data_IF_636033819950
#
_entry.id   IF_636033819950
#
_cell.length_a   1.000
_cell.length_b   1.000
_cell.length_c   1.000
_cell.angle_alpha   90.00
_cell.angle_beta   90.00
_cell.angle_gamma   90.00
#
_symmetry.space_group_name_H-M   'P 1'
#
loop_
_entity.id
_entity.type
_entity.pdbx_description
1 polymer ?
#
# COMPACT_ATOMS: atom_id res chain seq x y z
N UNK A 1 -9.38 -29.74 -13.25
CA UNK A 1 -8.81 -30.10 -14.76
C UNK A 1 -9.70 -28.54 -15.54
N UNK A 2 -9.31 -27.11 -15.40
CA UNK A 2 -9.06 -26.54 -16.04
C UNK A 2 -9.30 -26.37 -17.49
N UNK A 3 -11.00 -26.06 -17.83
CA UNK A 3 -11.17 -26.02 -19.00
C UNK A 3 -11.34 -25.04 -19.28
N UNK A 4 -9.76 -24.58 -20.15
CA UNK A 4 -9.34 -23.22 -21.20
C UNK A 4 -10.10 -23.31 -22.03
N UNK A 5 -11.13 -22.06 -22.74
CA UNK A 5 -12.02 -21.77 -23.77
C UNK A 5 -10.73 -21.86 -24.77
N UNK A 6 -11.02 -22.40 -26.45
CA UNK A 6 -10.61 -22.56 -27.25
C UNK A 6 -9.81 -21.71 -28.30
N UNK A 7 -10.25 -20.58 -27.61
CA UNK A 7 -9.95 -19.33 -28.29
C UNK A 7 -8.70 -18.53 -27.49
N UNK A 8 -8.31 -19.72 -26.66
CA UNK A 8 -7.14 -18.78 -25.66
C UNK A 8 -5.63 -18.56 -26.55
N UNK A 9 -4.94 -17.59 -26.77
CA UNK A 9 -3.46 -17.44 -27.17
C UNK A 9 -2.93 -18.28 -26.63
N UNK A 10 -1.96 -19.08 -27.21
CA UNK A 10 -0.92 -19.52 -26.64
C UNK A 10 -0.53 -19.39 -25.42
N UNK A 11 0.25 -18.73 -25.47
CA UNK A 11 0.78 -17.89 -24.63
C UNK A 11 0.46 -17.29 -23.10
N UNK A 12 -1.25 -17.31 -23.04
CA UNK A 12 -2.11 -17.18 -21.60
C UNK A 12 -2.53 -18.40 -21.22
N UNK A 13 -1.97 -19.57 -22.22
CA UNK A 13 -2.42 -21.02 -21.47
C UNK A 13 -1.10 -21.50 -20.96
N UNK A 14 0.35 -21.03 -21.39
CA UNK A 14 1.61 -21.26 -20.82
C UNK A 14 1.51 -20.74 -19.51
N UNK A 15 1.26 -19.54 -19.46
CA UNK A 15 1.32 -18.66 -18.43
C UNK A 15 0.13 -18.78 -16.86
N UNK A 16 -1.03 -19.37 -17.76
CA UNK A 16 -1.80 -19.70 -16.72
C UNK A 16 -1.16 -20.65 -15.53
N UNK A 17 -0.51 -22.06 -16.82
CA UNK A 17 0.16 -23.30 -16.11
C UNK A 17 1.44 -22.60 -15.17
N UNK A 18 2.00 -21.56 -15.23
CA UNK A 18 2.23 -21.20 -14.26
C UNK A 18 1.84 -20.99 -12.59
N UNK A 19 0.08 -20.50 -13.44
CA UNK A 19 -0.16 -20.04 -12.14
C UNK A 19 -0.25 -21.18 -10.58
N UNK A 20 -0.09 -20.01 -8.98
CA UNK A 20 -0.29 -20.93 -7.72
C UNK A 20 -1.61 -20.85 -7.32
N UNK A 21 -2.03 -21.90 -6.64
CA UNK A 21 -3.43 -22.15 -6.36
C UNK A 21 -4.79 -22.60 -7.17
N UNK A 22 -6.00 -23.35 -6.81
CA UNK A 22 -6.56 -24.27 -7.55
C UNK A 22 -7.79 -23.81 -7.55
N UNK A 23 -8.11 -22.53 -7.44
CA UNK A 23 -9.56 -21.75 -7.22
C UNK A 23 -10.41 -21.53 -8.41
N UNK A 24 -11.08 -22.51 -8.77
CA UNK A 24 -12.25 -22.21 -10.10
C UNK A 24 -12.42 -21.12 -10.43
N UNK A 25 -12.87 -20.08 -9.14
CA UNK A 25 -13.41 -18.63 -9.62
C UNK A 25 -12.60 -17.83 -9.65
N UNK A 26 -11.56 -18.03 -9.15
CA UNK A 26 -10.53 -16.84 -9.27
C UNK A 26 -9.99 -17.53 -10.89
N UNK A 27 -9.61 -18.58 -11.27
CA UNK A 27 -9.04 -19.24 -12.41
C UNK A 27 -9.55 -18.42 -13.66
N UNK A 28 -10.83 -17.87 -13.51
CA UNK A 28 -12.00 -17.13 -14.68
C UNK A 28 -11.18 -15.49 -14.71
N UNK A 29 -11.07 -15.32 -13.05
CA UNK A 29 -10.72 -14.01 -13.32
C UNK A 29 -8.88 -13.31 -13.78
N UNK A 30 -8.34 -14.75 -13.11
CA UNK A 30 -6.90 -14.89 -12.99
C UNK A 30 -6.84 -14.74 -15.13
N UNK A 31 -7.50 -16.11 -15.58
CA UNK A 31 -6.93 -15.53 -17.34
C UNK A 31 -7.75 -14.08 -17.72
N UNK A 32 -8.58 -13.33 -17.29
CA UNK A 32 -8.62 -12.34 -17.68
C UNK A 32 -7.61 -11.44 -17.32
N UNK A 33 -7.18 -11.51 -16.19
CA UNK A 33 -5.66 -10.51 -15.71
C UNK A 33 -4.56 -10.98 -16.46
N UNK A 34 -4.42 -12.28 -16.76
CA UNK A 34 -3.49 -12.46 -17.75
C UNK A 34 -3.61 -11.99 -19.01
N UNK A 35 -4.71 -12.29 -19.92
CA UNK A 35 -5.06 -11.71 -21.37
C UNK A 35 -5.06 -10.23 -21.61
N UNK A 36 -5.59 -9.38 -20.29
CA UNK A 36 -5.36 -8.01 -20.22
C UNK A 36 -3.48 -7.89 -20.30
N UNK A 37 -2.75 -8.53 -19.45
CA UNK A 37 -1.51 -8.30 -19.27
C UNK A 37 -0.40 -8.91 -20.88
N UNK A 38 -1.02 -9.51 -20.99
CA UNK A 38 -0.49 -10.04 -22.73
C UNK A 38 -0.75 -9.23 -23.61
N UNK A 39 -2.36 -8.19 -23.96
CA UNK A 39 -2.61 -7.37 -24.39
C UNK A 39 -1.52 -6.29 -24.36
N UNK A 40 -1.47 -5.91 -23.14
CA UNK A 40 -0.71 -4.73 -23.25
C UNK A 40 0.75 -4.58 -23.38
N UNK A 41 1.44 -5.65 -23.25
CA UNK A 41 3.24 -6.12 -23.23
C UNK A 41 3.39 -6.79 -24.78
N UNK A 42 2.39 -7.04 -25.34
CA UNK A 42 2.33 -7.07 -26.79
C UNK A 42 2.59 -5.56 -27.21
N UNK A 43 2.04 -4.23 -27.03
CA UNK A 43 2.27 -3.66 -27.84
C UNK A 43 3.03 -3.15 -26.88
N UNK A 44 3.78 -3.01 -26.03
CA UNK A 44 5.03 -2.62 -25.24
C UNK A 44 6.21 -3.40 -25.65
N UNK A 45 6.28 -4.83 -26.20
CA UNK A 45 7.61 -5.29 -26.77
C UNK A 45 7.61 -6.47 -25.84
N UNK A 46 7.52 -6.10 -24.41
CA UNK A 46 7.86 -6.77 -23.13
C UNK A 46 7.24 -8.61 -23.04
N UNK A 47 7.19 -8.73 -23.99
CA UNK A 47 6.23 -10.51 -23.98
C UNK A 47 6.67 -11.49 -23.71
N UNK A 48 8.16 -11.40 -24.66
CA UNK A 48 8.98 -12.27 -24.21
C UNK A 48 9.87 -12.31 -23.13
N UNK A 49 10.62 -11.38 -22.90
CA UNK A 49 10.86 -11.10 -21.49
C UNK A 49 10.14 -11.39 -19.93
N UNK A 50 8.56 -11.36 -20.56
CA UNK A 50 7.63 -12.02 -19.30
C UNK A 50 7.63 -13.67 -19.32
N UNK A 51 7.55 -13.92 -20.55
CA UNK A 51 7.35 -15.15 -20.68
C UNK A 51 8.91 -16.23 -19.98
N UNK A 52 9.73 -15.87 -20.26
CA UNK A 52 11.46 -15.70 -19.99
C UNK A 52 11.58 -16.02 -18.43
N UNK A 53 10.94 -14.64 -17.42
CA UNK A 53 10.58 -14.29 -16.09
C UNK A 53 10.29 -15.53 -15.74
N UNK A 54 9.07 -15.61 -16.02
CA UNK A 54 7.94 -16.93 -15.23
C UNK A 54 8.46 -18.55 -15.73
N UNK A 55 9.10 -18.26 -16.54
CA UNK A 55 9.83 -19.46 -17.10
C UNK A 55 11.17 -20.06 -16.25
N UNK A 56 11.78 -18.80 -16.63
CA UNK A 56 13.24 -19.35 -15.41
C UNK A 56 13.29 -18.96 -14.06
N UNK A 57 12.26 -18.33 -13.67
CA UNK A 57 12.28 -18.28 -12.26
C UNK A 57 13.17 -16.86 -11.73
N UNK A 58 13.50 -16.12 -12.30
CA UNK A 58 15.20 -15.34 -11.87
C UNK A 58 14.77 -14.00 -12.19
N UNK A 59 15.30 -13.60 -10.85
CA UNK A 59 15.15 -11.63 -10.57
C UNK A 59 16.29 -11.61 -11.68
N UNK A 60 17.43 -12.00 -12.39
CA UNK A 60 17.97 -11.23 -13.18
C UNK A 60 17.56 -10.28 -14.89
N UNK A 61 16.33 -11.05 -14.87
CA UNK A 61 15.55 -10.69 -15.99
C UNK A 61 15.09 -9.12 -16.28
N UNK A 62 14.74 -8.63 -17.36
CA UNK A 62 14.44 -7.28 -17.29
C UNK A 62 13.23 -6.79 -16.89
N UNK A 63 12.87 -5.52 -16.70
CA UNK A 63 11.72 -4.96 -16.06
C UNK A 63 10.17 -5.60 -17.23
N UNK A 64 9.28 -5.94 -16.76
CA UNK A 64 8.37 -6.02 -16.92
C UNK A 64 7.22 -5.20 -16.78
N UNK A 65 7.40 -3.99 -17.47
CA UNK A 65 6.38 -2.39 -17.05
C UNK A 65 5.47 -2.84 -17.69
N UNK A 66 4.16 -1.96 -16.94
CA UNK A 66 2.93 -1.36 -17.82
C UNK A 66 2.84 0.07 -17.58
N UNK A 67 1.92 1.24 -17.96
CA UNK A 67 1.23 2.04 -17.58
C UNK A 67 0.58 2.41 -16.18
N UNK A 68 1.65 3.47 -15.50
CA UNK A 68 0.74 3.64 -14.24
C UNK A 68 -0.73 3.82 -14.64
N UNK A 69 -1.36 3.63 -13.52
CA UNK A 69 -2.80 4.66 -13.85
C UNK A 69 -2.41 5.79 -12.47
N UNK A 70 -3.41 7.06 -12.33
CA UNK A 70 -3.52 7.80 -12.04
C UNK A 70 -3.55 7.81 -10.41
N UNK A 71 -4.89 6.34 -9.81
CA UNK A 71 -4.19 6.06 -8.45
C UNK A 71 -3.36 4.95 -8.35
N UNK A 72 -2.43 4.70 -9.27
CA UNK A 72 -1.63 3.36 -9.39
C UNK A 72 -2.53 2.12 -9.35
N UNK A 73 -3.96 1.90 -9.39
CA UNK A 73 -4.47 0.55 -9.30
C UNK A 73 -5.02 0.45 -10.65
N UNK A 74 -4.56 -1.29 -10.82
CA UNK A 74 -5.31 -2.10 -12.32
C UNK A 74 -6.32 -2.07 -12.29
N UNK A 75 -7.46 -2.38 -12.57
CA UNK A 75 -8.89 -3.02 -12.70
C UNK A 75 -9.17 -3.58 -13.75
N UNK A 76 -9.07 -4.98 -13.69
CA UNK A 76 -9.61 -6.17 -14.14
C UNK A 76 -10.93 -7.11 -13.92
N UNK A 77 -12.03 -6.95 -15.02
CA UNK A 77 -13.23 -7.56 -14.64
C UNK A 77 -14.11 -6.94 -13.49
N UNK A 78 -14.18 -5.61 -13.12
CA UNK A 78 -14.56 -5.18 -12.33
C UNK A 78 -14.04 -5.04 -10.96
N UNK A 79 -12.74 -5.52 -10.41
CA UNK A 79 -12.13 -5.57 -9.46
C UNK A 79 -10.75 -4.79 -9.90
N UNK A 80 -10.48 -4.07 -8.68
CA UNK A 80 -9.27 -3.19 -8.47
C UNK A 80 -8.63 -4.08 -7.75
N UNK A 81 -6.73 -3.60 -7.82
CA UNK A 81 -6.14 -4.11 -6.95
C UNK A 81 -4.67 -3.68 -7.83
N UNK A 82 -3.36 -3.33 -6.84
CA UNK A 82 -2.17 -2.74 -7.36
C UNK A 82 -1.71 -4.15 -8.58
N UNK A 83 -1.01 -3.51 -9.57
CA UNK A 83 -0.37 -4.45 -10.58
C UNK A 83 0.20 -5.30 -10.37
N UNK A 84 1.28 -5.07 -9.43
CA UNK A 84 2.71 -5.93 -8.83
C UNK A 84 2.27 -7.26 -7.90
N UNK A 85 1.18 -6.32 -6.89
CA UNK A 85 0.46 -6.96 -5.95
C UNK A 85 -0.10 -8.45 -6.65
N UNK A 86 -1.18 -7.99 -7.74
CA UNK A 86 -2.18 -9.41 -8.71
C UNK A 86 -1.21 -10.28 -9.35
N UNK A 87 0.09 -9.69 -9.96
CA UNK A 87 0.44 -10.69 -10.79
C UNK A 87 1.66 -11.26 -9.45
N UNK A 88 2.26 -11.17 -8.83
CA UNK A 88 2.74 -11.29 -7.96
C UNK A 88 2.12 -12.72 -6.67
N UNK A 89 0.91 -12.29 -6.49
CA UNK A 89 0.23 -12.82 -5.68
C UNK A 89 -0.39 -14.64 -6.83
N UNK A 90 -0.46 -14.23 -8.20
CA UNK A 90 -0.87 -14.81 -9.16
C UNK A 90 0.36 -16.06 -9.73
N UNK A 91 1.37 -16.06 -9.81
CA UNK A 91 2.73 -16.85 -10.16
C UNK A 91 3.57 -17.15 -8.70
N UNK A 92 3.50 -16.48 -7.69
CA UNK A 92 4.35 -16.72 -6.67
C UNK A 92 4.03 -17.02 -5.15
N UNK A 93 2.82 -16.39 -4.61
CA UNK A 93 2.54 -16.08 -3.60
C UNK A 93 1.07 -16.06 -3.28
N UNK A 94 0.11 -17.15 -3.50
CA UNK A 94 -1.36 -16.76 -3.40
C UNK A 94 -2.09 -16.25 -2.19
N UNK A 95 -1.48 -16.48 -1.02
CA UNK A 95 -1.49 -16.30 0.09
C UNK A 95 -1.16 -14.66 -0.30
N UNK A 96 -0.27 -14.07 -0.77
CA UNK A 96 0.16 -12.47 -0.33
C UNK A 96 -1.40 -11.90 -0.25
N UNK A 97 -0.91 -11.08 1.24
CA UNK A 97 -2.49 -10.23 1.31
C UNK A 97 -2.64 -8.52 1.03
N UNK A 98 -1.15 -8.13 1.32
CA UNK A 98 -0.90 -6.77 1.22
C UNK A 98 0.53 -6.27 0.31
N UNK A 99 0.58 -5.32 0.20
CA UNK A 99 1.57 -4.75 -1.03
C UNK A 99 2.58 -4.42 0.12
N UNK A 100 2.25 -4.17 1.70
CA UNK A 100 3.47 -3.78 2.41
C UNK A 100 4.26 -5.83 2.80
N UNK A 101 3.52 -6.61 2.15
CA UNK A 101 4.26 -7.51 2.55
C UNK A 101 5.43 -8.00 1.38
N UNK A 102 5.66 -6.88 0.04
CA UNK A 102 6.76 -6.55 -1.03
C UNK A 102 7.43 -5.81 -0.66
N UNK A 103 8.56 -6.37 -1.41
CA UNK A 103 9.85 -5.31 -1.42
C UNK A 103 10.08 -5.38 -2.73
N UNK A 104 10.66 -4.44 -3.16
CA UNK A 104 11.34 -4.87 -4.70
C UNK A 104 12.58 -5.07 -4.56
N UNK A 105 13.65 -5.60 -5.42
CA UNK A 105 15.32 -5.94 -5.48
C UNK A 105 15.50 -4.50 -5.98
N UNK A 106 17.09 -4.52 -5.82
CA UNK A 106 17.85 -2.97 -6.14
C UNK A 106 18.17 -2.88 -7.57
N UNK A 107 18.05 -4.10 -8.28
CA UNK A 107 18.00 -4.27 -9.52
C UNK A 107 16.84 -3.84 -10.61
N UNK A 108 15.54 -3.42 -10.07
CA UNK A 108 14.31 -3.23 -10.20
C UNK A 108 14.16 -1.95 -10.64
N UNK A 109 14.34 -1.17 -11.78
CA UNK A 109 14.55 0.43 -12.20
C UNK A 109 13.04 0.93 -12.19
N UNK A 110 11.72 0.39 -12.62
CA UNK A 110 10.62 0.22 -12.93
C UNK A 110 9.54 0.10 -11.00
N UNK A 111 10.21 -0.30 -9.89
CA UNK A 111 9.66 -0.53 -8.85
C UNK A 111 8.50 0.36 -8.32
N UNK A 112 7.24 -0.24 -8.04
CA UNK A 112 6.23 0.39 -7.41
C UNK A 112 6.16 1.61 -6.74
N UNK A 113 7.27 1.70 -6.16
CA UNK A 113 7.49 3.13 -4.67
C UNK A 113 8.30 3.85 -5.28
N UNK A 114 8.66 3.53 -6.60
CA UNK A 114 9.47 4.83 -7.15
C UNK A 114 8.58 5.61 -8.04
N UNK A 115 7.29 5.45 -7.90
CA UNK A 115 6.27 6.49 -8.85
C UNK A 115 6.18 7.05 -10.08
N UNK A 116 6.93 5.98 -11.04
CA UNK A 116 7.26 6.43 -12.44
C UNK A 116 5.90 6.44 -13.33
N UNK A 117 6.06 6.88 -14.36
CA UNK A 117 5.04 6.68 -15.78
C UNK A 117 4.59 5.01 -15.49
N UNK A 118 5.57 4.39 -15.60
CA UNK A 118 5.37 2.89 -15.58
C UNK A 118 5.75 2.20 -14.66
N UNK A 119 5.24 0.95 -14.11
CA UNK A 119 5.26 0.08 -12.93
C UNK A 119 5.92 -1.41 -13.48
N UNK A 120 6.78 -1.89 -12.77
CA UNK A 120 7.26 -2.89 -12.97
C UNK A 120 6.35 -3.93 -12.49
N UNK A 121 5.61 -5.32 -13.35
CA UNK A 121 5.09 -6.10 -12.50
C UNK A 121 5.47 -7.64 -12.83
N UNK A 122 6.81 -7.52 -12.79
CA UNK A 122 7.84 -9.11 -12.75
C UNK A 122 7.76 -9.59 -11.42
N UNK A 123 6.99 -10.64 -11.11
CA UNK A 123 6.72 -11.20 -9.52
C UNK A 123 8.68 -12.07 -8.84
N UNK A 124 9.43 -11.63 -9.97
CA UNK A 124 11.28 -12.00 -9.25
C UNK A 124 11.54 -10.88 -9.28
N UNK A 125 11.29 -9.41 -9.51
CA UNK A 125 11.69 -8.89 -9.16
C UNK A 125 10.83 -7.83 -8.10
N UNK A 126 10.27 -8.82 -6.89
CA UNK A 126 9.48 -8.79 -6.25
C UNK A 126 9.90 -9.49 -4.56
N UNK A 127 10.77 -9.67 -3.78
CA UNK A 127 10.87 -10.20 -2.61
C UNK A 127 9.76 -10.17 -1.35
N UNK A 128 9.52 -11.33 -1.01
CA UNK A 128 8.38 -11.05 0.26
C UNK A 128 9.26 -10.95 1.23
N UNK A 129 8.76 -9.91 2.23
CA UNK A 129 9.31 -9.52 3.68
C UNK A 129 7.87 -9.88 4.28
N UNK A 130 8.03 -10.06 5.95
CA UNK A 130 7.40 -10.19 7.14
C UNK A 130 6.68 -8.80 7.33
N UNK A 131 5.20 -8.05 6.74
CA UNK A 131 4.89 -7.05 7.41
C UNK A 131 5.00 -6.74 8.71
N UNK A 132 5.84 -5.60 9.04
CA UNK A 132 6.37 -5.33 10.77
C UNK A 132 5.55 -5.48 11.54
N UNK A 133 5.73 -6.67 11.96
CA UNK A 133 4.69 -6.80 13.56
C UNK A 133 4.33 -6.18 14.59
N UNK A 134 5.39 -5.13 14.18
CA UNK A 134 5.26 -3.73 15.24
C UNK A 134 3.95 -2.73 15.00
N UNK A 135 3.55 -2.85 14.19
CA UNK A 135 2.01 -1.67 13.46
C UNK A 135 1.02 -2.68 14.20
N UNK A 136 0.44 -3.95 13.90
CA UNK A 136 -0.22 -4.93 14.62
C UNK A 136 -0.28 -5.20 16.25
N UNK A 137 0.87 -4.93 16.85
CA UNK A 137 0.52 -5.28 18.40
C UNK A 137 1.05 -3.65 19.20
N UNK A 138 0.64 -2.42 18.65
CA UNK A 138 0.46 -1.35 19.32
C UNK A 138 -1.31 -1.84 20.24
N UNK A 139 -1.24 -2.51 21.59
CA UNK A 139 -2.43 -2.91 22.30
C UNK A 139 -3.07 -1.63 22.12
N UNK A 140 -4.65 -1.24 21.73
CA UNK A 140 -5.17 -0.11 22.16
C UNK A 140 -4.61 0.30 23.01
N UNK A 141 -4.36 1.49 23.16
CA UNK A 141 -4.41 2.77 24.56
C UNK A 141 -5.60 2.57 25.13
N UNK A 142 -5.71 1.59 26.53
CA UNK A 142 -6.74 2.13 27.04
C UNK A 142 -6.79 2.56 27.64
N UNK A 143 -7.25 3.86 27.47
CA UNK A 143 -7.24 5.38 28.11
C UNK A 143 -8.23 4.56 29.39
N UNK A 144 -7.82 4.50 30.49
CA UNK A 144 -8.73 4.49 31.64
C UNK A 144 -10.35 5.79 31.25
N UNK A 145 -11.21 4.88 30.86
CA UNK A 145 -12.36 5.73 31.15
C UNK A 145 -12.85 5.49 32.57
N UNK A 146 -11.77 6.33 33.63
CA UNK A 146 -12.32 6.25 34.89
C UNK A 146 -13.32 7.63 34.83
N UNK A 147 -14.56 7.37 34.58
CA UNK A 147 -16.05 8.08 34.99
C UNK A 147 -16.04 8.24 36.27
N UNK A 148 -14.64 8.52 37.23
CA UNK A 148 -15.05 8.89 38.12
C UNK A 148 -14.05 10.54 38.12
N UNK A 149 -15.21 11.65 37.37
CA UNK A 149 -14.93 12.90 37.42
C UNK A 149 -14.80 13.10 39.35
N UNK A 150 -13.36 13.79 39.45
CA UNK A 150 -13.77 14.16 40.87
C UNK A 150 -14.64 15.32 41.40
N UNK A 151 -15.60 15.39 41.83
CA UNK A 151 -16.55 16.11 42.06
C UNK A 151 -15.69 17.30 43.12
N UNK A 152 -14.43 17.06 43.57
CA UNK A 152 -13.44 18.59 43.60
C UNK A 152 -12.57 17.66 43.22
N UNK A 153 -12.29 18.51 42.55
CA UNK A 153 -10.54 19.68 41.96
C UNK A 153 -10.01 19.22 42.96
N UNK A 154 -8.43 18.76 42.92
CA UNK A 154 -7.40 19.25 44.08
C UNK A 154 -7.14 20.43 43.96
N UNK A 155 -7.61 21.02 45.23
CA UNK A 155 -7.00 22.57 45.24
C UNK A 155 -5.96 22.49 44.85
N UNK A 156 -5.39 23.24 44.17
CA UNK A 156 -3.96 23.94 43.65
C UNK A 156 -3.37 24.69 45.13
N UNK A 157 -2.89 24.15 46.03
CA UNK A 157 -2.34 24.85 47.07
C UNK A 157 -1.43 25.69 46.22
N UNK A 158 -1.74 27.14 46.30
CA UNK A 158 -1.21 28.36 45.87
C UNK A 158 0.48 28.39 45.62
N UNK A 159 0.70 27.72 44.37
CA UNK A 159 2.16 27.97 44.42
C UNK A 159 2.92 29.17 43.94
N UNK A 160 2.26 29.91 44.91
CA UNK A 160 2.89 31.68 44.39
C UNK A 160 4.15 31.67 45.27
N UNK A 161 4.47 30.24 45.84
CA UNK A 161 5.74 30.26 46.19
C UNK A 161 6.81 29.73 46.12
N UNK A 162 7.20 29.62 44.80
CA UNK A 162 8.27 28.53 44.14
C UNK A 162 8.79 29.12 42.98
N UNK A 163 8.75 30.24 42.96
CA UNK A 163 9.60 31.06 42.33
C UNK A 163 10.79 31.58 42.49
N UNK A 164 12.27 30.86 42.08
CA UNK A 164 12.91 30.80 42.11
C UNK A 164 13.51 32.02 42.25
N UNK A 165 14.28 32.66 43.26
CA UNK A 165 14.70 34.02 42.91
C UNK A 165 15.43 34.78 41.57
N UNK A 166 15.82 34.01 41.37
CA UNK A 166 16.93 34.13 39.73
C UNK A 166 15.70 34.58 38.43
N UNK A 167 14.18 34.84 38.72
CA UNK A 167 13.32 35.01 37.80
C UNK A 167 13.13 36.58 37.96
N UNK A 168 14.06 37.13 36.58
CA UNK A 168 13.89 38.50 36.59
C UNK A 168 12.96 38.25 35.24
N UNK A 169 11.80 39.02 34.87
CA UNK A 169 11.00 39.37 33.57
C UNK A 169 10.83 40.70 34.00
N UNK A 170 11.31 41.32 32.21
CA UNK A 170 11.15 42.75 32.05
C UNK A 170 9.76 43.18 32.33
N UNK A 171 9.82 44.48 33.63
CA UNK A 171 8.45 45.02 33.36
C UNK A 171 8.55 45.77 32.60
N UNK A 172 7.77 46.29 31.76
CA UNK A 172 6.92 47.29 30.83
C UNK A 172 6.77 46.48 29.45
N UNK A 173 5.57 46.31 28.92
CA UNK A 173 4.73 47.24 28.28
C UNK A 173 3.29 47.03 28.36
N UNK A 174 2.36 48.11 28.77
CA UNK A 174 0.79 47.90 28.83
C UNK A 174 0.47 48.46 27.59
N UNK A 175 -0.65 48.31 27.00
CA UNK A 175 -1.79 48.35 26.25
C UNK A 175 -1.74 47.81 25.05
N UNK A 176 -3.14 47.31 24.43
CA UNK A 176 -3.73 47.48 24.06
C UNK A 176 -3.28 47.24 22.37
N UNK A 177 -4.02 45.70 22.02
CA UNK A 177 -4.30 45.24 20.54
C UNK A 177 -5.40 44.37 20.70
N UNK A 178 -6.59 44.99 20.35
CA UNK A 178 -7.98 44.27 19.63
C UNK A 178 -7.39 43.77 18.47
N UNK A 179 -8.00 42.36 18.57
CA UNK A 179 -8.67 41.58 16.99
C UNK A 179 -9.49 41.45 17.18
N UNK A 180 -10.41 41.23 16.05
CA UNK A 180 -11.79 41.59 15.68
C UNK A 180 -12.36 39.94 15.11
N UNK A 181 -13.36 39.46 15.62
CA UNK A 181 -14.41 38.38 14.70
C UNK A 181 -13.79 36.98 14.76
N UNK A 182 -14.21 36.14 15.28
CA UNK A 182 -14.45 34.51 14.81
C UNK A 182 -15.48 34.85 14.74
N UNK A 183 -16.80 34.35 14.02
CA UNK A 183 -18.13 33.91 14.01
C UNK A 183 -18.70 32.51 14.61
N UNK A 184 -19.13 32.41 15.70
CA UNK A 184 -19.59 30.77 15.99
C UNK A 184 -21.06 30.54 15.05
N UNK A 185 -20.74 29.67 14.49
CA UNK A 185 -21.91 28.85 13.73
C UNK A 185 -22.78 27.87 14.72
N UNK A 186 -23.51 28.64 15.46
CA UNK A 186 -24.86 27.10 16.22
C UNK A 186 -25.13 26.92 15.43
N UNK A 187 -25.05 25.14 15.90
CA UNK A 187 -25.95 24.70 15.22
C UNK A 187 -27.01 24.27 16.32
N UNK A 188 -28.47 24.15 15.48
CA UNK A 188 -29.95 23.72 15.91
C UNK A 188 -30.31 22.52 15.27
#
# INVERSE_FOLDING_TARGET
>A
MTTFSPFTPPIVKRLLGWKKGDSEREDKWSEKAVKSLVKKLKKAGGLDELEKAITTQDGSTKCITIPRSLDGRLQVSHRKGLPHVIYCRLWRWPDLQNHQELRAIDTCEYAFHLKRDEVCVNPYHYTRVEAPVYVSVLPPVLVPRHTDIPDKLPQLENYATTVPENTEFPTSINDNFSLPGVVIPCWS
#
